data_IF_941706549492
#
_entry.id   IF_941706549492
#
_cell.length_a   1.000
_cell.length_b   1.000
_cell.length_c   1.000
_cell.angle_alpha   90.00
_cell.angle_beta   90.00
_cell.angle_gamma   90.00
#
_symmetry.space_group_name_H-M   'P 1'
#
loop_
_entity.id
_entity.type
_entity.pdbx_description
1 polymer ?
#
# COMPACT_ATOMS: atom_id res chain seq x y z
N UNK A 1 -3.61 -14.59 -15.22
CA UNK A 1 -4.57 -13.91 -16.41
C UNK A 1 -3.75 -12.67 -17.15
N UNK A 2 -3.51 -13.56 -18.52
CA UNK A 2 -2.79 -12.43 -19.03
C UNK A 2 -3.60 -11.96 -20.13
N UNK A 3 -4.16 -10.43 -19.83
CA UNK A 3 -4.45 -9.57 -21.01
C UNK A 3 -3.76 -8.77 -21.71
N UNK A 4 -3.89 -9.09 -22.99
CA UNK A 4 -3.38 -8.84 -24.01
C UNK A 4 -5.07 -7.86 -24.67
N UNK A 5 -5.11 -6.52 -25.32
CA UNK A 5 -5.57 -5.68 -25.73
C UNK A 5 -4.90 -4.38 -25.81
N UNK A 6 -5.54 -3.83 -26.52
CA UNK A 6 -5.01 -2.57 -27.86
C UNK A 6 -5.58 -1.37 -27.03
N UNK A 7 -4.62 -0.31 -26.70
CA UNK A 7 -4.66 1.02 -26.25
C UNK A 7 -6.00 1.74 -26.00
N UNK A 8 -6.94 2.19 -25.01
CA UNK A 8 -8.15 2.60 -24.94
C UNK A 8 -9.27 2.19 -24.06
N UNK A 9 -9.42 0.96 -24.22
CA UNK A 9 -10.70 0.19 -23.63
C UNK A 9 -10.96 -0.22 -22.02
N UNK A 10 -10.31 0.40 -21.02
CA UNK A 10 -11.35 -0.13 -19.90
C UNK A 10 -9.96 -1.17 -19.33
N UNK A 11 -8.76 -1.59 -19.60
CA UNK A 11 -7.60 -2.89 -19.44
C UNK A 11 -7.16 -2.79 -18.01
N UNK A 12 -7.11 -1.35 -17.75
CA UNK A 12 -6.60 -0.93 -15.83
C UNK A 12 -7.46 -1.79 -14.93
N UNK A 13 -8.60 -1.52 -15.05
CA UNK A 13 -9.94 -1.68 -14.41
C UNK A 13 -10.13 -3.57 -14.30
N UNK A 14 -9.98 -3.99 -15.53
CA UNK A 14 -10.02 -5.56 -15.32
C UNK A 14 -8.63 -6.48 -14.13
N UNK A 15 -7.79 -5.22 -13.96
CA UNK A 15 -6.61 -6.02 -13.24
C UNK A 15 -6.94 -5.73 -11.55
N UNK A 16 -6.85 -4.47 -11.69
CA UNK A 16 -7.70 -4.51 -10.04
C UNK A 16 -9.07 -4.96 -9.56
N UNK A 17 -9.91 -4.93 -10.57
CA UNK A 17 -10.96 -5.50 -10.12
C UNK A 17 -11.01 -6.93 -9.01
N UNK A 18 -10.19 -8.05 -9.50
CA UNK A 18 -9.87 -9.35 -9.36
C UNK A 18 -8.97 -8.81 -8.02
N UNK A 19 -8.06 -8.57 -7.63
CA UNK A 19 -7.48 -7.74 -6.44
C UNK A 19 -8.22 -7.33 -5.55
N UNK A 20 -9.18 -6.58 -5.90
CA UNK A 20 -9.96 -5.66 -4.99
C UNK A 20 -11.16 -7.00 -4.74
N UNK A 21 -11.54 -7.82 -5.04
CA UNK A 21 -12.40 -8.61 -4.91
C UNK A 21 -11.89 -9.54 -4.03
N UNK A 22 -10.56 -10.04 -3.94
CA UNK A 22 -10.06 -11.19 -3.33
C UNK A 22 -9.79 -10.72 -1.59
N UNK A 23 -9.11 -8.95 -2.06
CA UNK A 23 -9.29 -8.56 -0.68
C UNK A 23 -10.16 -8.41 -0.27
N UNK A 24 -11.50 -7.99 -0.54
CA UNK A 24 -12.66 -7.58 -0.09
C UNK A 24 -13.28 -8.66 0.54
N UNK A 25 -13.03 -10.15 -0.07
CA UNK A 25 -13.88 -11.57 0.65
C UNK A 25 -12.98 -11.80 2.08
N UNK A 26 -11.64 -11.73 1.72
CA UNK A 26 -10.54 -11.21 3.32
C UNK A 26 -11.10 -10.43 3.59
N UNK A 27 -11.70 -9.50 3.92
CA UNK A 27 -11.44 -7.76 4.08
C UNK A 27 -13.34 -7.92 5.12
N UNK A 28 -13.88 -8.97 5.00
CA UNK A 28 -15.26 -9.10 5.72
C UNK A 28 -14.45 -9.99 7.26
N UNK A 29 -13.51 -10.36 7.26
CA UNK A 29 -13.38 -11.15 8.08
C UNK A 29 -11.94 -10.34 9.14
N UNK A 30 -11.60 -9.15 8.82
CA UNK A 30 -10.47 -8.38 9.99
C UNK A 30 -11.37 -8.03 10.73
N UNK A 31 -10.29 -8.06 11.61
CA UNK A 31 -11.08 -7.82 12.78
C UNK A 31 -10.87 -6.05 12.97
N UNK A 32 -11.92 -5.64 14.17
CA UNK A 32 -12.10 -3.84 13.87
C UNK A 32 -10.88 -3.74 14.41
N UNK A 33 -10.77 -2.36 14.43
CA UNK A 33 -9.69 -1.54 14.74
C UNK A 33 -9.24 -1.03 16.00
N UNK A 34 -8.34 -0.78 17.04
CA UNK A 34 -7.72 -0.48 18.26
C UNK A 34 -7.59 0.91 18.39
N UNK A 35 -8.69 1.71 17.90
CA UNK A 35 -7.78 3.34 18.13
C UNK A 35 -8.10 3.71 16.37
N UNK A 36 -7.83 5.56 16.72
CA UNK A 36 -8.03 6.02 15.44
C UNK A 36 -6.60 5.89 14.59
N UNK A 37 -6.77 6.07 13.39
CA UNK A 37 -5.37 6.21 12.56
C UNK A 37 -4.78 7.16 12.44
N UNK A 38 -3.04 6.93 12.68
CA UNK A 38 -2.68 8.21 12.73
C UNK A 38 -1.44 7.90 12.00
N UNK A 39 -0.78 9.09 11.50
CA UNK A 39 0.49 9.00 10.63
C UNK A 39 1.74 8.17 11.15
N UNK A 40 2.94 7.89 10.03
CA UNK A 40 4.18 7.03 10.55
C UNK A 40 4.44 8.31 11.50
N UNK A 41 5.54 7.79 12.27
CA UNK A 41 5.99 8.76 13.16
C UNK A 41 6.85 8.26 14.22
N UNK A 42 8.41 8.87 14.68
CA UNK A 42 9.65 8.24 15.11
C UNK A 42 9.04 8.78 16.71
N UNK A 43 9.16 7.15 17.11
CA UNK A 43 9.02 7.37 18.79
C UNK A 43 10.32 7.27 19.52
N UNK A 44 10.82 8.62 20.18
CA UNK A 44 11.98 9.00 20.69
C UNK A 44 12.49 7.81 21.85
N UNK A 45 11.26 7.40 22.87
CA UNK A 45 11.67 6.59 23.88
C UNK A 45 12.08 5.13 23.50
N UNK A 46 10.93 4.64 22.26
CA UNK A 46 10.80 3.30 21.98
C UNK A 46 12.28 3.22 21.10
N UNK A 47 13.02 4.50 20.30
CA UNK A 47 14.29 4.33 19.06
C UNK A 47 13.26 3.62 18.06
N UNK A 48 11.86 3.73 17.58
CA UNK A 48 11.38 3.29 16.69
C UNK A 48 10.62 3.91 16.17
N UNK A 49 10.46 3.58 14.60
CA UNK A 49 9.75 3.92 14.03
C UNK A 49 8.02 2.96 13.97
N UNK A 50 7.06 3.85 14.32
CA UNK A 50 5.68 3.89 14.39
C UNK A 50 4.97 4.05 13.15
N UNK A 51 4.15 3.18 12.59
CA UNK A 51 3.87 3.02 11.78
C UNK A 51 2.15 3.40 11.30
N UNK A 52 1.67 3.57 10.90
CA UNK A 52 0.23 4.42 10.62
C UNK A 52 -0.34 3.61 10.72
N UNK A 53 -0.45 2.08 10.31
CA UNK A 53 -1.21 0.97 10.49
C UNK A 53 -1.45 0.33 11.75
N UNK A 54 -0.75 0.77 12.77
CA UNK A 54 -0.75 0.29 14.30
C UNK A 54 -2.39 0.37 15.11
N UNK A 55 -3.01 1.22 14.73
CA UNK A 55 -4.45 1.35 14.95
C UNK A 55 -5.04 -0.50 14.41
N UNK A 56 -4.34 -0.84 13.49
CA UNK A 56 -5.15 -2.14 12.39
C UNK A 56 -4.32 -3.72 13.38
N UNK A 57 -5.61 -4.76 13.90
CA UNK A 57 -5.41 -5.63 14.72
C UNK A 57 -5.26 -6.90 13.12
N UNK A 58 -5.18 -6.32 11.97
CA UNK A 58 -5.12 -7.73 11.02
C UNK A 58 -3.71 -7.93 11.07
N UNK A 59 -3.00 -8.91 9.97
CA UNK A 59 -2.12 -9.03 9.75
C UNK A 59 -1.42 -8.28 8.67
N UNK A 60 -0.60 -7.66 8.58
CA UNK A 60 0.06 -6.45 7.33
C UNK A 60 0.64 -7.73 6.35
N UNK A 61 1.04 -7.73 5.11
CA UNK A 61 1.04 -8.70 3.69
C UNK A 61 0.84 -7.92 2.79
N UNK A 62 1.44 -7.91 1.24
CA UNK A 62 1.41 -7.85 0.28
C UNK A 62 0.33 -8.65 0.15
N UNK A 63 -0.99 -8.47 -0.70
CA UNK A 63 -2.17 -9.14 -1.32
C UNK A 63 -1.49 -9.07 -2.79
N UNK A 64 -1.34 -8.03 -3.55
CA UNK A 64 -0.64 -8.16 -4.34
C UNK A 64 0.59 -6.80 -5.04
N UNK A 65 1.24 -7.40 -5.67
CA UNK A 65 2.15 -6.34 -6.44
C UNK A 65 2.02 -6.11 -7.58
N UNK A 66 2.11 -5.01 -8.05
CA UNK A 66 1.77 -4.81 -9.50
C UNK A 66 3.14 -3.96 -9.91
N UNK A 67 3.89 -4.27 -10.94
CA UNK A 67 5.07 -3.98 -11.92
C UNK A 67 5.17 -3.57 -12.81
N UNK A 68 5.53 -2.35 -12.78
CA UNK A 68 5.22 -1.30 -14.15
C UNK A 68 6.79 -0.74 -14.44
N UNK A 69 6.70 -1.15 -16.02
CA UNK A 69 8.13 -0.66 -16.83
C UNK A 69 9.04 0.76 -16.22
N UNK A 70 8.04 1.49 -16.26
CA UNK A 70 7.95 2.78 -16.32
C UNK A 70 7.31 3.36 -14.81
N UNK A 71 8.12 5.07 -14.23
CA UNK A 71 7.43 5.80 -13.20
C UNK A 71 6.30 6.54 -14.08
N UNK A 72 6.47 6.63 -15.31
CA UNK A 72 5.26 7.24 -15.59
C UNK A 72 3.56 6.53 -15.66
N UNK A 73 4.02 5.55 -15.61
CA UNK A 73 2.80 4.17 -15.85
C UNK A 73 2.48 4.09 -14.36
N UNK A 74 3.47 4.07 -13.03
CA UNK A 74 3.58 3.91 -11.54
C UNK A 74 2.54 5.06 -11.26
N UNK A 75 2.64 6.41 -12.02
CA UNK A 75 1.88 7.42 -11.70
C UNK A 75 0.84 7.74 -12.12
N UNK A 76 0.59 6.96 -12.98
CA UNK A 76 -0.91 6.93 -13.90
C UNK A 76 -1.83 5.92 -12.92
N UNK A 77 -1.58 4.51 -12.59
CA UNK A 77 -1.49 3.71 -11.73
C UNK A 77 -2.12 4.26 -10.23
N UNK A 78 -1.42 5.14 -9.66
CA UNK A 78 -1.98 5.92 -8.48
C UNK A 78 -2.82 6.59 -8.25
N UNK A 79 -2.99 7.29 -9.40
CA UNK A 79 -3.95 8.33 -9.41
C UNK A 79 -4.94 7.41 -9.24
N UNK A 80 -5.43 6.47 -10.16
CA UNK A 80 -6.53 5.52 -10.01
C UNK A 80 -6.38 5.10 -8.86
N UNK A 81 -5.75 4.27 -8.37
CA UNK A 81 -5.51 4.01 -6.87
C UNK A 81 -6.09 4.98 -5.88
N UNK A 82 -5.92 6.34 -6.02
CA UNK A 82 -5.93 7.32 -5.42
C UNK A 82 -7.87 7.60 -5.55
N UNK A 83 -8.21 7.47 -6.60
CA UNK A 83 -9.44 7.72 -7.16
C UNK A 83 -10.52 6.43 -6.84
N UNK A 84 -10.11 5.51 -7.04
CA UNK A 84 -10.64 4.32 -6.32
C UNK A 84 -10.95 4.04 -4.26
N UNK A 85 -9.83 4.25 -3.83
CA UNK A 85 -9.46 3.96 -2.62
C UNK A 85 -9.36 4.96 -1.14
N UNK A 86 -9.15 6.40 -2.16
CA UNK A 86 -8.99 7.38 -1.03
C UNK A 86 -10.09 8.38 -1.67
N UNK A 87 -11.12 8.40 -2.32
CA UNK A 87 -12.16 9.33 -2.36
C UNK A 87 -13.10 9.30 -0.85
N UNK A 88 -13.03 10.27 -0.95
CA UNK A 88 -14.09 10.87 0.48
C UNK A 88 -15.19 9.60 1.16
N UNK A 89 -15.81 9.25 -0.70
CA UNK A 89 -17.08 8.32 -0.47
C UNK A 89 -16.38 7.20 0.13
N UNK A 90 -15.20 6.35 -0.89
CA UNK A 90 -14.66 5.12 -0.69
C UNK A 90 -14.16 4.78 0.51
N UNK A 91 -13.13 5.82 1.17
CA UNK A 91 -12.87 5.88 2.66
C UNK A 91 -13.87 5.75 3.66
N UNK A 92 -15.05 6.55 3.62
CA UNK A 92 -16.55 6.46 4.34
C UNK A 92 -17.10 5.29 4.03
N UNK A 93 -16.74 4.60 3.12
CA UNK A 93 -17.47 3.20 2.82
C UNK A 93 -16.24 1.90 3.80
N UNK A 94 -14.97 2.28 3.30
CA UNK A 94 -14.47 1.30 4.26
C UNK A 94 -14.47 1.56 5.43
N UNK A 95 -14.15 2.69 6.22
CA UNK A 95 -14.96 2.64 7.54
C UNK A 95 -15.55 1.67 7.98
N UNK A 96 -17.03 2.17 7.53
CA UNK A 96 -18.17 1.26 7.33
C UNK A 96 -17.99 -0.02 7.85
N UNK A 97 -18.09 0.00 6.56
CA UNK A 97 -18.10 -1.69 6.06
C UNK A 97 -17.00 -2.87 6.43
N UNK A 98 -15.34 -1.94 6.48
CA UNK A 98 -14.21 -2.95 6.91
C UNK A 98 -14.23 -2.74 8.52
N UNK A 99 -15.02 -2.49 9.21
CA UNK A 99 -15.13 -2.31 10.80
C UNK A 99 -14.17 -1.35 11.28
N UNK A 100 -13.45 -0.03 10.47
CA UNK A 100 -12.58 0.62 10.90
C UNK A 100 -11.10 0.52 9.69
N UNK A 101 -10.78 -0.41 8.68
CA UNK A 101 -9.76 -1.04 8.63
C UNK A 101 -10.09 -0.17 7.00
N UNK A 102 -8.51 0.05 6.56
CA UNK A 102 -8.45 0.37 5.14
C UNK A 102 -7.43 -0.68 4.02
N UNK A 103 -8.04 -0.36 2.75
CA UNK A 103 -7.15 -1.13 1.64
C UNK A 103 -6.11 -0.34 1.09
N UNK A 104 -5.16 -0.73 2.22
CA UNK A 104 -3.78 0.16 2.25
C UNK A 104 -3.19 -0.48 0.73
N UNK A 105 -1.89 1.01 -0.06
CA UNK A 105 -1.43 0.65 -1.17
C UNK A 105 -0.73 1.47 -1.18
N UNK A 106 0.48 1.24 -1.78
CA UNK A 106 1.95 2.21 -1.89
C UNK A 106 2.29 2.04 -2.68
N UNK A 107 3.63 3.18 -3.32
CA UNK A 107 4.39 2.94 -4.32
C UNK A 107 5.41 2.82 -3.83
N UNK A 108 6.57 1.91 -4.40
CA UNK A 108 7.85 1.38 -3.66
C UNK A 108 8.45 1.65 -4.50
N UNK A 109 8.86 3.12 -5.41
CA UNK A 109 10.02 3.14 -6.34
C UNK A 109 11.23 3.50 -5.72
N UNK A 110 12.39 4.11 -7.10
CA UNK A 110 13.12 4.98 -6.23
C UNK A 110 12.86 6.62 -6.34
N UNK A 111 11.58 6.70 -6.01
CA UNK A 111 11.14 8.58 -5.48
C UNK A 111 9.86 8.07 -4.87
N UNK A 112 10.11 7.32 -4.12
CA UNK A 112 8.95 7.24 -2.91
C UNK A 112 10.45 7.57 -1.80
N UNK A 113 9.72 8.26 -0.73
CA UNK A 113 10.46 9.20 0.23
C UNK A 113 10.80 8.26 1.05
N UNK A 114 12.10 8.79 2.05
CA UNK A 114 12.67 8.02 3.11
C UNK A 114 13.32 6.49 2.69
N UNK A 115 14.46 6.82 1.71
CA UNK A 115 15.87 5.84 1.70
C UNK A 115 16.21 5.61 3.04
N UNK A 116 16.89 4.58 3.54
CA UNK A 116 17.93 4.27 4.53
C UNK A 116 16.93 3.78 5.57
N UNK A 117 17.66 3.76 7.19
CA UNK A 117 17.16 3.71 8.46
C UNK A 117 16.19 4.69 9.02
N UNK A 118 15.02 4.35 10.12
CA UNK A 118 14.24 5.39 10.43
C UNK A 118 15.24 5.92 11.65
N UNK A 119 16.46 5.54 12.11
CA UNK A 119 17.37 6.06 13.22
C UNK A 119 18.10 7.24 12.66
N UNK A 120 17.99 7.35 11.03
CA UNK A 120 18.49 8.57 10.58
C UNK A 120 17.99 9.95 10.75
N UNK A 121 18.96 10.81 11.42
CA UNK A 121 17.67 12.10 11.80
C UNK A 121 17.48 12.69 10.37
N UNK A 122 18.37 12.55 9.66
CA UNK A 122 17.85 13.64 8.15
C UNK A 122 17.04 12.87 7.78
N UNK A 123 16.69 11.54 7.34
CA UNK A 123 15.40 10.59 6.87
C UNK A 123 14.38 11.83 7.71
N UNK A 124 14.44 11.28 8.96
CA UNK A 124 12.96 12.17 10.13
C UNK A 124 12.67 13.41 9.60
N UNK A 125 13.69 14.61 9.79
CA UNK A 125 13.25 15.69 9.13
C UNK A 125 12.96 15.89 7.70
N UNK A 126 13.41 15.05 6.88
CA UNK A 126 12.78 15.55 5.56
C UNK A 126 11.05 14.67 5.95
N UNK A 127 10.67 13.32 6.54
CA UNK A 127 9.64 13.14 6.54
C UNK A 127 8.59 13.97 6.98
N UNK A 128 9.06 14.73 8.34
CA UNK A 128 8.28 16.04 8.44
C UNK A 128 7.95 17.07 7.70
N UNK A 129 8.75 17.66 6.97
CA UNK A 129 8.41 18.22 5.70
C UNK A 129 7.81 17.97 4.25
N UNK A 130 8.34 16.60 4.26
CA UNK A 130 7.25 16.22 3.05
C UNK A 130 5.84 15.45 3.52
N UNK A 131 5.58 15.17 4.52
CA UNK A 131 4.53 15.33 5.69
C UNK A 131 3.11 16.59 5.39
N UNK A 132 4.24 17.42 5.93
CA UNK A 132 3.63 18.92 6.23
C UNK A 132 3.60 19.46 4.98
N UNK A 133 4.44 18.98 3.84
CA UNK A 133 3.67 19.54 2.18
C UNK A 133 2.51 18.75 1.77
N UNK A 134 2.56 17.60 2.00
CA UNK A 134 1.66 16.47 1.63
C UNK A 134 0.11 17.42 2.30
N UNK A 135 0.48 17.77 3.41
CA UNK A 135 -0.96 18.17 4.19
C UNK A 135 -1.30 19.71 3.16
N UNK A 136 -0.72 20.48 4.07
CA UNK A 136 -0.42 21.77 3.24
C UNK A 136 -1.23 21.59 1.47
N UNK A 137 -0.11 21.15 0.96
CA UNK A 137 -0.60 20.76 -0.65
C UNK A 137 -1.89 20.43 -0.42
N UNK A 138 -3.01 19.31 0.35
CA UNK A 138 -3.99 18.98 0.32
C UNK A 138 -5.24 19.81 0.33
N UNK A 139 -5.08 20.43 1.16
CA UNK A 139 -5.71 22.35 1.43
C UNK A 139 -5.93 23.20 0.78
N UNK A 140 -4.65 23.40 -0.02
CA UNK A 140 -4.49 24.22 -1.03
C UNK A 140 -4.90 24.42 -2.43
N UNK A 141 -5.18 22.53 -2.98
CA UNK A 141 -5.54 22.22 -4.09
C UNK A 141 -6.75 22.27 -4.11
N UNK A 142 -7.11 22.67 -5.58
CA UNK A 142 -8.50 22.30 -6.25
C UNK A 142 -9.07 21.15 -6.00
N UNK A 143 -10.35 20.98 -6.12
CA UNK A 143 -11.59 19.64 -6.09
C UNK A 143 -10.97 19.00 -7.51
N UNK A 144 -10.93 19.50 -8.40
CA UNK A 144 -10.29 18.85 -9.36
C UNK A 144 -9.44 18.00 -9.31
N UNK A 145 -8.34 18.41 -8.43
CA UNK A 145 -6.86 17.67 -8.57
C UNK A 145 -7.26 16.29 -7.58
N UNK A 146 -7.65 16.39 -6.52
CA UNK A 146 -8.50 15.73 -5.33
C UNK A 146 -9.31 14.82 -6.36
N UNK A 147 -10.46 14.81 -6.82
CA UNK A 147 -11.15 14.10 -7.25
C UNK A 147 -10.45 13.42 -8.49
N UNK A 148 -9.41 13.41 -9.17
CA UNK A 148 -8.91 13.10 -9.75
C UNK A 148 -7.47 12.34 -9.42
N UNK A 149 -7.45 12.33 -8.02
CA UNK A 149 -6.67 11.00 -7.84
C UNK A 149 -4.69 12.58 -7.75
N UNK A 150 -4.62 13.23 -7.93
CA UNK A 150 -3.59 14.39 -8.50
C UNK A 150 -2.67 14.37 -7.46
N UNK A 151 -3.75 14.87 -6.03
CA UNK A 151 -2.88 14.67 -4.97
C UNK A 151 -2.99 13.87 -4.20
N UNK A 152 -1.83 13.36 -3.44
CA UNK A 152 -1.67 12.03 -2.04
C UNK A 152 -2.99 12.91 -1.21
N UNK A 153 -3.86 12.00 -0.44
CA UNK A 153 -4.67 12.32 0.58
C UNK A 153 -3.84 11.73 2.21
N UNK A 154 -3.41 12.98 2.71
CA UNK A 154 -2.67 13.10 4.15
C UNK A 154 -3.37 11.48 5.18
N UNK A 155 -4.99 11.62 4.88
CA UNK A 155 -5.51 10.95 5.81
C UNK A 155 -6.00 10.06 5.03
N UNK A 156 -5.59 9.31 4.03
CA UNK A 156 -6.29 8.36 2.87
C UNK A 156 -5.09 7.29 3.37
N UNK A 157 -5.47 6.10 2.64
CA UNK A 157 -5.42 4.98 2.52
C UNK A 157 -3.51 4.73 1.61
N UNK A 158 -3.09 5.40 0.70
CA UNK A 158 -1.89 5.85 0.43
C UNK A 158 -0.79 5.59 1.43
N UNK A 159 0.15 4.73 1.36
CA UNK A 159 0.53 4.45 2.16
C UNK A 159 2.32 5.24 1.62
N UNK A 160 2.87 6.42 2.18
CA UNK A 160 3.77 7.59 1.09
C UNK A 160 4.91 7.75 1.79
N UNK A 161 5.57 6.42 2.91
CA UNK A 161 6.54 6.15 3.38
C UNK A 161 7.19 4.75 3.03
N UNK A 162 8.35 4.81 2.83
CA UNK A 162 8.51 3.84 2.73
C UNK A 162 8.81 2.68 4.35
N UNK A 163 9.28 3.60 5.79
CA UNK A 163 9.43 3.11 6.57
C UNK A 163 8.21 2.56 7.09
N UNK A 164 7.11 3.28 6.45
CA UNK A 164 5.27 2.56 7.15
C UNK A 164 5.43 1.16 6.14
N UNK A 165 5.80 1.13 4.94
CA UNK A 165 5.25 0.13 4.45
C UNK A 165 6.25 -1.18 4.39
N UNK A 166 7.57 -0.93 5.29
CA UNK A 166 8.58 -1.72 5.55
C UNK A 166 7.80 -2.76 6.85
N UNK A 167 7.78 -1.63 7.80
CA UNK A 167 6.95 -1.92 9.09
C UNK A 167 5.21 -2.58 9.14
N UNK A 168 4.77 -2.23 8.23
CA UNK A 168 3.24 -2.47 7.73
C UNK A 168 2.78 -2.74 6.47
N UNK A 169 3.31 -3.62 5.47
CA UNK A 169 3.56 -3.84 4.07
C UNK A 169 1.99 -3.56 3.66
N UNK A 170 1.36 -3.04 2.55
CA UNK A 170 0.38 -2.44 1.94
C UNK A 170 0.37 -3.56 1.40
N UNK A 171 -1.99 -3.87 1.10
CA UNK A 171 -2.19 -5.08 0.80
C UNK A 171 -1.93 -4.54 -0.80
N UNK A 172 -1.72 -3.59 -1.21
CA UNK A 172 -1.09 -3.13 -2.97
C UNK A 172 -0.19 -2.39 -2.71
N UNK A 173 1.02 -3.14 -3.59
CA UNK A 173 2.34 -2.46 -3.75
C UNK A 173 2.56 -2.27 -4.96
N UNK A 174 2.51 -0.64 -5.52
CA UNK A 174 3.13 -0.63 -6.84
C UNK A 174 4.14 -0.27 -7.03
N UNK A 175 5.21 -1.16 -7.86
CA UNK A 175 6.80 -0.95 -7.82
C UNK A 175 7.40 -1.09 -9.49
N UNK A 176 8.68 -1.04 -9.26
CA UNK A 176 9.68 -0.91 -11.03
C UNK A 176 9.97 -2.22 -10.59
N UNK A 177 10.59 -3.52 -12.05
CA UNK A 177 11.42 -4.19 -11.75
C UNK A 177 12.83 -3.72 -10.66
N UNK A 178 13.41 -2.78 -10.85
CA UNK A 178 14.42 -2.56 -10.23
C UNK A 178 14.80 -2.44 -9.04
N UNK A 179 13.89 -1.34 -8.73
CA UNK A 179 13.36 -1.73 -7.41
C UNK A 179 12.61 -2.73 -6.47
N UNK A 180 12.00 -3.62 -7.12
CA UNK A 180 11.64 -4.81 -6.84
C UNK A 180 13.12 -5.79 -6.82
N UNK A 181 13.77 -5.81 -7.70
CA UNK A 181 15.35 -6.25 -7.31
C UNK A 181 15.99 -6.40 -6.11
N UNK A 182 16.45 -4.78 -6.06
CA UNK A 182 16.71 -4.29 -4.55
C UNK A 182 15.73 -4.57 -3.33
N UNK A 183 14.85 -4.57 -3.55
CA UNK A 183 13.80 -5.30 -2.50
C UNK A 183 14.14 -6.48 -1.97
N UNK A 184 14.11 -7.83 -3.02
CA UNK A 184 14.70 -9.12 -2.97
C UNK A 184 16.20 -9.55 -2.70
N UNK A 185 16.65 -8.04 -2.51
CA UNK A 185 18.68 -8.58 -1.82
C UNK A 185 18.59 -7.68 -0.54
N UNK A 186 18.01 -6.88 -0.19
CA UNK A 186 18.86 -5.83 0.82
C UNK A 186 17.82 -6.14 1.85
N UNK A 187 18.86 -6.18 2.95
CA UNK A 187 18.03 -6.95 4.39
C UNK A 187 16.80 -5.77 4.94
N UNK A 188 17.28 -4.67 4.64
CA UNK A 188 15.97 -3.64 5.33
C UNK A 188 14.33 -3.60 4.64
N UNK A 189 14.49 -4.42 3.04
CA UNK A 189 13.62 -4.79 2.94
C UNK A 189 12.58 -5.99 3.48
N UNK A 190 13.68 -6.97 4.12
CA UNK A 190 13.33 -8.17 4.49
C UNK A 190 12.25 -8.26 5.07
N UNK A 191 11.91 -7.77 5.74
CA UNK A 191 10.69 -7.33 6.82
C UNK A 191 9.36 -7.53 6.09
N UNK A 192 9.34 -6.61 5.02
CA UNK A 192 8.10 -6.66 4.31
C UNK A 192 7.57 -8.01 3.37
N UNK A 193 8.32 -8.47 3.09
CA UNK A 193 8.32 -10.13 2.70
C UNK A 193 8.42 -11.05 3.70
N UNK A 194 8.69 -10.96 5.10
CA UNK A 194 8.80 -11.66 6.05
C UNK A 194 7.00 -11.68 6.31
N UNK A 195 7.25 -10.67 6.49
CA UNK A 195 5.10 -10.36 7.22
C UNK A 195 4.22 -10.76 6.04
N UNK A 196 4.34 -10.79 4.55
CA UNK A 196 4.10 -11.71 3.57
C UNK A 196 3.76 -12.76 3.97
N UNK A 197 4.94 -13.29 3.67
CA UNK A 197 5.22 -14.67 4.47
C UNK A 197 4.31 -15.24 5.47
N UNK A 198 4.37 -14.51 6.23
CA UNK A 198 3.57 -14.92 7.98
C UNK A 198 2.30 -14.73 7.20
N UNK A 199 1.46 -13.59 6.77
CA UNK A 199 0.09 -13.37 6.14
C UNK A 199 -0.48 -14.53 5.25
N UNK A 200 0.39 -15.19 4.44
CA UNK A 200 0.49 -16.26 3.60
C UNK A 200 0.64 -17.56 4.57
N UNK A 201 0.75 -18.03 5.49
CA UNK A 201 0.86 -18.38 6.58
C UNK A 201 -0.15 -19.07 7.31
N UNK A 202 -1.15 -17.73 7.35
CA UNK A 202 -2.50 -18.00 8.20
C UNK A 202 -3.90 -18.43 7.83
N UNK A 203 -3.91 -19.04 6.86
CA UNK A 203 -4.91 -19.37 5.79
C UNK A 203 -4.75 -20.84 4.63
N UNK A 204 -5.04 -21.64 4.45
CA UNK A 204 -4.69 -22.45 3.80
C UNK A 204 -5.56 -22.40 2.24
N UNK A 205 -6.44 -20.95 2.48
CA UNK A 205 -7.03 -20.45 1.24
C UNK A 205 -5.78 -19.78 0.47
N UNK A 206 -4.83 -19.65 1.32
CA UNK A 206 -3.84 -18.49 0.77
C UNK A 206 -2.62 -19.72 0.20
N UNK A 207 -2.41 -20.27 0.03
CA UNK A 207 -1.72 -21.25 -0.72
C UNK A 207 -1.88 -21.49 -1.81
N UNK A 208 -1.32 -20.64 -2.28
CA UNK A 208 -1.50 -20.53 -4.14
C UNK A 208 -0.23 -21.12 -4.68
N UNK A 209 0.96 -21.99 -3.38
CA UNK A 209 1.40 -22.71 -3.87
C UNK A 209 0.94 -24.00 -3.54
N UNK A 210 0.44 -24.49 -3.16
CA UNK A 210 -0.43 -25.57 -2.86
C UNK A 210 -1.45 -25.97 -3.69
N UNK A 211 -2.22 -24.92 -4.56
CA UNK A 211 -3.22 -24.73 -5.17
C UNK A 211 -2.53 -25.71 -6.75
N UNK A 212 -1.13 -24.49 -7.20
CA UNK A 212 -0.37 -24.94 -8.34
C UNK A 212 0.15 -26.32 -8.20
N UNK A 213 0.61 -27.07 -6.99
CA UNK A 213 1.48 -28.09 -7.08
C UNK A 213 0.24 -29.40 -6.85
N UNK A 214 -0.97 -29.25 -6.36
CA UNK A 214 -1.89 -29.95 -6.71
C UNK A 214 -2.36 -29.84 -8.03
N UNK A 215 -2.58 -28.58 -9.27
CA UNK A 215 -2.70 -28.72 -10.52
C UNK A 215 -1.37 -29.16 -11.77
N UNK A 216 -0.52 -29.48 -10.89
CA UNK A 216 0.68 -30.88 -11.44
C UNK A 216 0.86 -31.64 -11.26
N UNK A 217 0.06 -32.60 -10.34
CA UNK A 217 -0.19 -34.02 -10.02
C UNK A 217 -1.84 -34.15 -10.01
N UNK A 218 -1.98 -33.96 -11.55
CA UNK A 218 -3.23 -34.12 -12.04
C UNK A 218 -3.15 -33.99 -13.57
#
# INVERSE_FOLDING_TARGET
MVVASGTGSGKTECFYLPILADILREAVHWPSTNGPAGPGEWNARRKQWQHGRRHEARPAGMRAIVMYPMNALVNDQLRRLRTTLDSSESLAWQQNELRGNLIHFGRYTSQTELPGHPEEDRGRRRWKEYAGKIATGWESVGEDLRSSGGWPRPDGAEMLSRWDMQAAPPDILVTNYSMLEYMLVRPIEADIFEKTREWLAMSPDHDAVGEFRRRLDQ
#
